data_IF_251815312540
#
_entry.id   IF_251815312540
#
_cell.length_a   1.000
_cell.length_b   1.000
_cell.length_c   1.000
_cell.angle_alpha   90.00
_cell.angle_beta   90.00
_cell.angle_gamma   90.00
#
_symmetry.space_group_name_H-M   'P 1'
#
loop_
_entity.id
_entity.type
_entity.pdbx_description
1 polymer ?
#
# COMPACT_ATOMS: atom_id res chain seq x y z
N UNK A 1 10.37 9.56 -18.99
CA UNK A 1 11.39 10.36 -17.81
C UNK A 1 10.43 10.27 -16.45
N UNK A 2 11.66 9.93 -15.60
CA UNK A 2 10.50 9.76 -14.29
C UNK A 2 9.91 10.74 -13.33
N UNK A 3 11.06 12.01 -13.80
CA UNK A 3 10.92 13.36 -13.17
C UNK A 3 9.74 13.56 -13.48
N UNK A 4 8.48 14.62 -12.08
CA UNK A 4 7.71 14.56 -11.97
C UNK A 4 6.42 13.89 -11.59
N UNK A 5 6.62 12.14 -11.99
CA UNK A 5 5.56 11.10 -11.57
C UNK A 5 5.27 11.09 -10.69
N UNK A 6 4.14 10.80 -10.17
CA UNK A 6 3.45 10.07 -8.51
C UNK A 6 3.35 8.64 -9.16
N UNK A 7 3.65 8.31 -7.89
CA UNK A 7 3.43 6.91 -7.55
C UNK A 7 3.01 6.48 -6.56
N UNK A 8 1.46 5.73 -6.47
CA UNK A 8 1.04 4.87 -5.37
C UNK A 8 1.55 3.72 -5.24
N UNK A 9 2.02 3.10 -3.72
CA UNK A 9 2.36 2.27 -3.20
C UNK A 9 1.40 1.71 -2.23
N UNK A 10 0.30 0.79 -2.64
CA UNK A 10 0.05 -0.43 -1.90
C UNK A 10 0.59 -1.47 -1.42
N UNK A 11 0.67 -1.28 0.19
CA UNK A 11 1.58 -2.86 0.60
C UNK A 11 0.22 -3.17 1.74
N UNK A 12 0.13 -4.68 1.31
CA UNK A 12 -0.48 -4.93 2.67
C UNK A 12 -0.07 -4.95 3.89
N UNK A 13 0.83 -5.51 4.00
CA UNK A 13 1.54 -5.05 5.67
C UNK A 13 2.75 -4.42 5.42
N UNK A 14 3.26 -3.45 6.70
CA UNK A 14 4.21 -2.73 7.17
C UNK A 14 5.49 -2.81 6.42
N UNK A 15 6.18 -3.88 6.26
CA UNK A 15 7.55 -4.59 5.46
C UNK A 15 7.09 -4.44 3.93
N UNK A 16 6.61 -5.01 3.46
CA UNK A 16 6.28 -5.51 1.88
C UNK A 16 6.89 -4.66 1.20
N UNK A 17 6.26 -2.96 1.15
CA UNK A 17 7.02 -2.31 0.49
C UNK A 17 8.49 -1.76 0.32
N UNK A 18 9.11 -2.50 1.31
CA UNK A 18 10.73 -2.21 1.40
C UNK A 18 11.38 -3.64 0.82
N UNK A 19 10.65 -4.74 1.27
CA UNK A 19 11.21 -6.15 1.31
C UNK A 19 11.10 -5.90 -0.44
N UNK A 20 10.16 -5.94 -1.04
CA UNK A 20 9.32 -6.04 -2.63
C UNK A 20 9.96 -5.12 -3.39
N UNK A 21 9.96 -3.63 -3.09
CA UNK A 21 9.72 -2.82 -4.11
C UNK A 21 10.63 -1.63 -3.54
N UNK A 22 11.61 -1.94 -2.82
CA UNK A 22 12.56 -0.70 -1.73
C UNK A 22 13.34 -0.16 -3.02
N UNK A 23 14.07 -1.03 -3.51
CA UNK A 23 14.91 -0.54 -4.64
C UNK A 23 15.18 0.11 -5.80
N UNK A 24 12.91 -0.24 -5.87
CA UNK A 24 12.25 0.77 -7.13
C UNK A 24 11.79 1.47 -6.67
N UNK A 25 11.24 2.07 -5.52
CA UNK A 25 10.99 3.23 -4.60
C UNK A 25 11.85 3.97 -5.26
N UNK A 26 13.19 3.54 -4.17
CA UNK A 26 14.23 4.31 -3.67
C UNK A 26 14.96 5.19 -5.17
N UNK A 27 14.97 4.09 -6.39
CA UNK A 27 15.43 4.53 -7.58
C UNK A 27 14.07 5.57 -8.03
N UNK A 28 12.93 5.61 -8.46
CA UNK A 28 12.38 6.96 -8.23
C UNK A 28 12.02 8.03 -7.55
N UNK A 29 12.49 7.75 -6.30
CA UNK A 29 12.30 8.87 -6.17
C UNK A 29 13.69 9.53 -6.08
N UNK A 30 15.07 8.96 -5.90
CA UNK A 30 16.30 9.52 -7.14
C UNK A 30 16.12 10.26 -7.83
N UNK A 31 15.19 10.22 -9.27
CA UNK A 31 14.96 10.38 -10.13
C UNK A 31 13.25 11.45 -10.29
N UNK A 32 13.65 11.83 -9.09
CA UNK A 32 12.11 13.09 -8.50
C UNK A 32 10.81 12.58 -8.82
N UNK A 33 10.31 11.09 -8.65
CA UNK A 33 8.96 11.03 -8.53
C UNK A 33 8.60 11.45 -7.27
N UNK A 34 6.97 11.77 -7.06
CA UNK A 34 6.28 11.77 -5.74
C UNK A 34 6.00 10.22 -5.62
N UNK A 35 6.37 10.11 -4.30
CA UNK A 35 5.60 8.59 -3.53
C UNK A 35 4.62 8.90 -2.51
N UNK A 36 3.75 8.33 -2.75
CA UNK A 36 2.65 8.35 -1.98
C UNK A 36 2.57 6.27 -1.21
N UNK A 37 2.37 6.32 0.11
CA UNK A 37 3.02 5.00 0.74
C UNK A 37 1.38 4.79 1.18
N UNK A 38 0.57 4.10 1.00
CA UNK A 38 -0.46 3.40 1.85
C UNK A 38 -0.57 1.47 2.10
N UNK A 39 -0.08 1.86 3.57
CA UNK A 39 -0.14 -0.23 4.25
C UNK A 39 -1.29 0.16 4.94
N UNK A 40 -1.83 -0.95 5.20
CA UNK A 40 -3.41 -1.23 4.98
C UNK A 40 -3.21 -1.99 6.56
N UNK A 41 -1.99 -3.21 6.79
CA UNK A 41 -2.26 -3.31 8.08
C UNK A 41 -0.79 -3.12 8.58
N UNK A 42 -0.84 -3.17 10.26
CA UNK A 42 1.10 -3.29 10.62
C UNK A 42 1.22 -5.33 10.53
N UNK A 43 0.55 -5.95 10.01
CA UNK A 43 1.01 -7.50 10.12
C UNK A 43 0.86 -7.82 11.39
N UNK A 44 0.44 -7.67 12.63
CA UNK A 44 0.35 -7.34 14.23
C UNK A 44 -0.49 -8.88 14.29
N UNK A 45 -1.04 -9.54 13.81
CA UNK A 45 -1.38 -11.54 13.47
C UNK A 45 -0.79 -11.89 13.20
N UNK A 46 -0.46 -11.98 11.48
CA UNK A 46 0.72 -12.94 10.84
C UNK A 46 2.19 -12.89 11.20
N UNK A 47 2.54 -11.62 11.21
CA UNK A 47 4.01 -11.25 10.57
C UNK A 47 5.07 -10.43 11.73
N UNK A 48 4.61 -10.44 13.01
CA UNK A 48 5.19 -9.86 14.46
C UNK A 48 5.52 -10.96 15.09
N UNK A 49 5.84 -12.53 14.99
CA UNK A 49 5.65 -13.45 16.07
C UNK A 49 6.82 -13.30 17.23
N UNK A 50 7.97 -12.53 16.61
CA UNK A 50 8.45 -12.41 17.26
C UNK A 50 8.53 -11.07 18.34
N UNK A 51 8.10 -10.29 18.12
CA UNK A 51 7.42 -9.19 18.87
C UNK A 51 6.67 -9.53 20.05
N UNK A 52 5.15 -10.54 19.62
CA UNK A 52 4.81 -11.38 20.05
C UNK A 52 4.89 -12.28 21.26
N UNK A 53 6.44 -12.87 21.09
CA UNK A 53 7.27 -13.80 22.18
C UNK A 53 7.99 -12.30 23.02
N UNK A 54 8.12 -11.14 23.22
CA UNK A 54 8.63 -10.05 23.99
C UNK A 54 7.24 -10.14 24.89
N UNK A 55 8.19 -10.23 26.76
CA UNK A 55 7.29 -10.15 27.80
C UNK A 55 6.44 -9.28 27.95
N UNK A 56 5.00 -9.10 28.26
CA UNK A 56 4.83 -7.95 27.99
C UNK A 56 3.95 -7.42 26.88
N UNK A 57 3.74 -8.52 25.85
CA UNK A 57 3.55 -7.67 24.27
C UNK A 57 2.26 -7.66 24.36
N UNK A 58 1.11 -6.51 23.72
CA UNK A 58 0.54 -6.13 23.60
C UNK A 58 -0.32 -6.21 22.04
N UNK A 59 -1.45 -5.95 21.54
CA UNK A 59 -1.53 -5.40 19.77
C UNK A 59 -1.19 -3.83 19.59
N UNK A 60 -1.38 -2.74 21.07
CA UNK A 60 -0.27 -2.16 21.22
C UNK A 60 0.74 -1.99 20.90
N UNK A 61 1.16 -2.19 21.35
CA UNK A 61 2.90 -2.32 21.58
C UNK A 61 3.27 -3.02 20.36
N UNK A 62 3.26 -4.34 19.57
CA UNK A 62 3.20 -4.54 18.56
C UNK A 62 3.14 -3.58 17.29
N UNK A 63 1.77 -2.67 17.19
CA UNK A 63 1.36 -1.80 16.45
C UNK A 63 2.33 -0.76 16.43
N UNK A 64 2.94 -0.14 17.57
CA UNK A 64 3.69 0.68 17.92
C UNK A 64 5.00 0.72 17.14
N UNK A 65 5.61 -0.92 17.38
CA UNK A 65 6.63 -0.84 17.04
C UNK A 65 7.27 -0.47 15.34
N UNK A 66 6.04 -1.78 14.93
CA UNK A 66 5.79 -1.78 13.48
C UNK A 66 5.95 -0.24 12.78
N UNK A 67 4.83 0.90 13.32
CA UNK A 67 4.83 1.53 12.67
C UNK A 67 6.17 2.47 12.56
N UNK A 68 6.69 2.49 14.08
CA UNK A 68 7.94 2.84 13.93
C UNK A 68 8.75 2.70 12.92
N UNK A 69 9.09 1.43 12.57
CA UNK A 69 10.25 0.42 12.00
C UNK A 69 9.55 1.09 10.30
N UNK A 70 8.30 1.28 9.93
CA UNK A 70 7.70 1.65 8.61
C UNK A 70 8.10 3.17 8.61
N UNK A 71 8.01 3.82 9.47
CA UNK A 71 8.10 5.51 9.35
C UNK A 71 9.89 5.29 9.03
N UNK A 72 10.86 4.77 9.86
CA UNK A 72 11.93 4.50 9.53
C UNK A 72 12.47 4.54 8.26
N UNK A 73 12.03 3.28 8.18
CA UNK A 73 12.42 2.46 6.26
C UNK A 73 11.89 4.01 5.95
N UNK A 74 10.92 3.85 5.41
CA UNK A 74 9.94 5.17 4.73
C UNK A 74 11.14 6.69 4.29
N UNK A 75 11.74 6.98 5.60
CA UNK A 75 12.32 8.15 5.66
C UNK A 75 13.75 7.66 4.88
N UNK A 76 14.47 6.60 5.14
CA UNK A 76 15.85 6.18 4.30
C UNK A 76 14.86 5.79 3.21
N UNK A 77 14.17 5.74 2.81
CA UNK A 77 13.70 5.05 1.58
C UNK A 77 13.61 7.08 0.52
N UNK A 78 13.27 8.13 1.46
CA UNK A 78 12.41 9.41 1.15
C UNK A 78 11.28 9.52 0.80
N UNK A 79 10.41 8.51 1.59
CA UNK A 79 8.78 8.67 1.06
C UNK A 79 8.36 9.83 2.11
N UNK A 80 7.50 10.65 1.73
CA UNK A 80 6.96 11.71 2.54
C UNK A 80 5.44 11.72 2.85
N UNK A 81 4.77 10.81 2.17
CA UNK A 81 3.68 11.01 2.24
C UNK A 81 3.19 9.39 2.70
N UNK A 82 2.70 9.56 3.85
CA UNK A 82 2.53 7.86 4.37
C UNK A 82 0.96 8.06 4.91
N UNK A 83 0.68 6.66 4.52
CA UNK A 83 -1.03 6.72 5.13
C UNK A 83 -1.08 5.57 5.89
N UNK A 84 -1.75 5.07 6.85
CA UNK A 84 -1.94 3.50 7.48
C UNK A 84 -3.68 3.67 7.66
N UNK A 85 -3.60 2.59 7.38
CA UNK A 85 -5.23 1.82 7.51
C UNK A 85 -5.35 1.15 8.62
N UNK A 86 -4.50 0.62 9.28
CA UNK A 86 -4.96 -0.26 10.80
C UNK A 86 -6.26 -0.85 10.80
N UNK A 87 -5.92 -1.88 9.26
CA UNK A 87 -6.67 -3.15 8.70
C UNK A 87 -6.15 -4.15 10.02
N UNK A 88 -6.83 -5.05 9.86
CA UNK A 88 -6.64 -6.35 10.79
C UNK A 88 -6.12 -7.32 9.92
N UNK A 89 -4.57 -7.79 9.91
CA UNK A 89 -4.38 -8.52 8.98
C UNK A 89 -4.64 -10.34 9.05
N UNK A 90 -4.69 -10.86 8.08
CA UNK A 90 -4.69 -12.42 8.62
C UNK A 90 -6.42 -12.69 9.14
N UNK A 91 -7.58 -12.91 7.90
CA UNK A 91 -7.47 -12.15 6.80
C UNK A 91 -7.59 -10.45 6.61
N UNK A 92 -6.67 -9.42 5.91
CA UNK A 92 -7.40 -8.32 5.20
C UNK A 92 -8.82 -8.39 4.75
N UNK A 93 -9.85 -7.92 5.04
CA UNK A 93 -10.81 -8.00 4.69
C UNK A 93 -11.39 -6.30 4.13
N UNK A 94 -12.04 -6.70 3.11
CA UNK A 94 -12.22 -5.52 2.41
C UNK A 94 -13.78 -5.37 1.71
N UNK A 95 -14.36 -4.05 2.40
CA UNK A 95 -15.35 -3.90 2.02
C UNK A 95 -16.15 -2.26 0.91
N UNK A 96 -16.93 -2.13 0.61
CA UNK A 96 -17.14 -1.44 -0.52
C UNK A 96 -16.94 0.01 0.34
N UNK A 97 -16.77 0.50 1.87
CA UNK A 97 -16.50 1.47 2.28
C UNK A 97 -14.78 2.02 1.97
N UNK A 98 -14.01 0.90 2.21
CA UNK A 98 -12.24 0.36 2.05
C UNK A 98 -12.63 0.42 0.65
N UNK A 99 -13.01 0.32 -0.59
CA UNK A 99 -12.96 0.33 -1.98
C UNK A 99 -13.32 1.78 -2.30
N UNK A 100 -14.06 2.12 -2.13
CA UNK A 100 -13.75 4.10 -2.02
C UNK A 100 -13.08 4.77 -1.49
N UNK A 101 -12.84 4.77 -0.34
CA UNK A 101 -11.80 4.83 0.47
C UNK A 101 -10.47 4.93 -1.20
N UNK A 102 -10.34 3.76 -1.26
CA UNK A 102 -8.86 3.59 -2.21
C UNK A 102 -9.44 4.04 -3.61
N UNK A 103 -10.33 3.90 -4.44
CA UNK A 103 -10.88 4.70 -5.43
C UNK A 103 -10.77 6.39 -5.25
N UNK A 104 -11.31 6.64 -4.10
CA UNK A 104 -10.69 8.32 -3.74
C UNK A 104 -9.39 8.77 -3.39
N UNK A 105 -8.52 7.68 -3.35
CA UNK A 105 -7.04 7.74 -2.74
C UNK A 105 -6.18 7.86 -4.17
N UNK A 106 -6.94 6.88 -5.24
CA UNK A 106 -6.22 7.01 -6.84
C UNK A 106 -6.70 7.96 -7.29
N UNK A 107 -8.15 8.84 -7.12
CA UNK A 107 -8.34 9.90 -7.69
C UNK A 107 -7.88 11.11 -7.48
N UNK A 108 -7.15 11.20 -5.90
CA UNK A 108 -6.98 12.73 -4.71
C UNK A 108 -4.82 12.73 -5.79
N UNK A 109 -4.62 11.43 -5.39
CA UNK A 109 -2.77 11.23 -6.07
C UNK A 109 -2.89 11.66 -7.33
N UNK A 110 -3.48 10.76 -8.33
CA UNK A 110 -3.51 11.13 -10.00
C UNK A 110 -2.01 9.99 -9.89
N UNK A 111 -2.19 8.98 -9.64
CA UNK A 111 -0.57 8.09 -9.66
C UNK A 111 -0.83 7.68 -11.31
N UNK A 112 0.98 7.85 -11.59
CA UNK A 112 1.12 7.79 -13.00
C UNK A 112 1.46 5.88 -12.84
N UNK A 113 1.78 5.60 -11.53
CA UNK A 113 1.91 4.51 -11.62
C UNK A 113 1.32 4.02 -10.01
N UNK A 114 0.40 2.49 -10.11
CA UNK A 114 0.33 1.83 -9.15
C UNK A 114 1.32 0.70 -8.80
N UNK A 115 1.89 0.65 -7.39
CA UNK A 115 2.72 -0.36 -7.00
C UNK A 115 1.97 -0.68 -6.03
N UNK A 116 2.11 -2.59 -6.23
CA UNK A 116 1.24 -3.34 -5.24
C UNK A 116 1.72 -4.91 -5.31
N UNK A 117 1.13 -5.69 -4.81
CA UNK A 117 1.84 -7.17 -4.83
C UNK A 117 1.46 -7.37 -6.22
N UNK A 118 2.32 -9.01 -6.46
CA UNK A 118 1.75 -9.42 -8.09
C UNK A 118 0.40 -9.83 -7.80
N UNK A 119 -0.06 -9.83 -9.01
CA UNK A 119 -1.52 -10.45 -9.41
C UNK A 119 -1.36 -11.70 -9.97
N UNK A 120 -0.52 -12.04 -10.97
CA UNK A 120 0.02 -13.32 -11.45
C UNK A 120 0.76 -14.36 -10.94
N UNK A 121 1.25 -13.95 -9.40
CA UNK A 121 2.24 -14.76 -9.17
C UNK A 121 1.13 -14.81 -7.57
N UNK A 122 1.26 -16.31 -7.47
CA UNK A 122 0.50 -16.81 -6.61
C UNK A 122 1.62 -16.97 -5.12
N UNK A 123 1.38 -16.29 -4.27
CA UNK A 123 1.87 -16.22 -3.00
C UNK A 123 0.96 -16.95 -2.41
N UNK A 124 1.02 -18.20 -2.37
CA UNK A 124 0.79 -19.40 -1.36
C UNK A 124 1.06 -19.37 -0.18
N UNK A 125 1.87 -18.78 0.26
CA UNK A 125 2.25 -18.32 1.92
C UNK A 125 1.76 -17.33 2.57
N UNK A 126 0.89 -16.40 1.57
CA UNK A 126 0.73 -14.85 2.09
C UNK A 126 -1.15 -14.71 1.58
N UNK A 127 -1.88 -15.36 2.24
CA UNK A 127 -3.13 -15.37 1.12
C UNK A 127 -3.49 -13.41 1.23
N UNK A 128 -3.19 -12.73 2.05
CA UNK A 128 -3.62 -11.55 2.07
C UNK A 128 -3.10 -10.25 0.74
N UNK A 129 -1.52 -10.76 0.37
CA UNK A 129 -0.89 -10.58 -0.71
C UNK A 129 -2.24 -10.93 -2.36
N UNK A 130 -2.59 -11.94 -2.05
CA UNK A 130 -2.92 -12.32 -3.60
C UNK A 130 -5.08 -11.38 -3.54
N UNK A 131 -5.21 -11.43 -2.19
CA UNK A 131 -6.71 -10.68 -1.77
C UNK A 131 -6.06 -9.51 -2.02
N UNK A 132 -5.33 -8.25 -1.59
CA UNK A 132 -4.84 -7.04 -2.13
C UNK A 132 -4.47 -6.75 -3.25
N UNK A 133 -3.59 -7.55 -4.20
CA UNK A 133 -3.83 -7.25 -5.47
C UNK A 133 -4.67 -7.01 -6.36
N UNK A 134 -5.45 -8.51 -6.07
CA UNK A 134 -6.76 -8.26 -7.07
C UNK A 134 -7.75 -7.14 -6.89
N UNK A 135 -7.70 -6.83 -5.09
CA UNK A 135 -8.35 -5.66 -4.98
C UNK A 135 -8.02 -4.22 -5.64
N UNK A 136 -6.57 -3.93 -5.39
CA UNK A 136 -6.23 -2.67 -5.71
C UNK A 136 -5.89 -2.89 -7.60
N UNK A 137 -5.85 -3.80 -8.40
CA UNK A 137 -6.39 -3.57 -9.50
C UNK A 137 -8.23 -3.39 -9.97
N UNK A 138 -9.00 -4.05 -9.30
CA UNK A 138 -10.50 -3.79 -9.40
C UNK A 138 -10.51 -2.03 -8.97
N UNK A 139 -10.09 -1.72 -7.84
CA UNK A 139 -9.99 -0.16 -7.69
C UNK A 139 -9.49 0.72 -8.82
N UNK A 140 -8.38 0.26 -9.23
CA UNK A 140 -7.61 1.12 -10.24
C UNK A 140 -8.82 1.00 -11.65
N UNK A 141 -9.32 0.08 -11.80
CA UNK A 141 -10.57 -0.25 -12.87
C UNK A 141 -11.56 1.12 -12.25
N UNK A 142 -12.02 1.08 -11.18
CA UNK A 142 -13.17 2.35 -10.98
C UNK A 142 -12.81 3.35 -10.93
N UNK A 143 -11.31 4.05 -10.40
CA UNK A 143 -10.88 5.07 -10.34
C UNK A 143 -11.04 5.53 -11.72
N UNK A 144 -10.90 4.77 -12.63
CA UNK A 144 -10.66 5.29 -13.92
C UNK A 144 -12.45 5.35 -15.04
N UNK A 145 -13.16 4.74 -13.98
CA UNK A 145 -14.27 4.48 -14.60
C UNK A 145 -15.38 5.87 -14.02
N UNK A 146 -16.22 6.80 -15.27
CA UNK A 146 -16.52 8.00 -14.79
C UNK A 146 -18.18 7.68 -14.11
N UNK A 147 -18.28 6.44 -14.34
CA UNK A 147 -19.55 6.32 -13.34
C UNK A 147 -19.64 5.75 -12.28
N UNK A 148 -18.03 5.56 -12.19
CA UNK A 148 -18.22 5.22 -10.30
C UNK A 148 -18.00 6.88 -10.22
N UNK A 149 -18.94 7.59 -8.65
CA UNK A 149 -18.70 8.87 -8.41
C UNK A 149 -17.93 8.81 -7.24
N UNK A 150 -17.20 9.68 -6.95
CA UNK A 150 -16.36 9.86 -5.75
C UNK A 150 -16.43 11.94 -5.45
N UNK A 151 -16.97 11.88 -4.53
CA UNK A 151 -17.64 13.60 -4.20
C UNK A 151 -16.53 14.12 -4.03
N UNK A 152 -16.13 15.60 -5.10
CA UNK A 152 -15.30 16.58 -5.65
C UNK A 152 -13.82 15.69 -6.40
N UNK A 153 -14.34 14.70 -6.57
CA UNK A 153 -12.88 14.05 -7.62
C UNK A 153 -13.29 13.60 -9.02
N UNK A 154 -12.63 13.57 -10.20
CA UNK A 154 -12.61 13.58 -11.08
C UNK A 154 -12.24 12.28 -11.74
N UNK A 155 -12.71 11.07 -12.43
CA UNK A 155 -12.16 10.04 -12.88
C UNK A 155 -10.19 10.41 -13.04
N UNK A 156 -9.62 9.04 -12.78
CA UNK A 156 -8.13 9.32 -13.22
C UNK A 156 -8.32 8.35 -14.92
N UNK A 157 -7.52 8.73 -15.81
CA UNK A 157 -6.65 8.30 -17.23
C UNK A 157 -5.12 8.00 -17.07
N UNK A 158 -5.01 6.52 -17.61
CA UNK A 158 -3.52 6.22 -17.97
C UNK A 158 -2.56 6.06 -16.58
N UNK A 159 -2.85 5.18 -16.18
CA UNK A 159 -1.92 4.74 -14.41
C UNK A 159 -1.92 3.63 -15.38
N UNK A 160 -0.44 2.88 -14.79
CA UNK A 160 0.11 2.19 -14.98
C UNK A 160 0.29 1.16 -13.89
N UNK A 161 -0.05 -0.23 -13.59
CA UNK A 161 -0.24 -0.93 -12.51
C UNK A 161 0.71 -2.51 -12.73
N UNK A 162 1.75 -2.13 -11.66
CA UNK A 162 2.47 -2.91 -11.49
C UNK A 162 2.66 -3.90 -10.13
N UNK A 163 3.09 -5.15 -10.33
CA UNK A 163 3.32 -5.80 -9.25
C UNK A 163 4.48 -6.28 -8.20
N UNK A 164 4.98 -6.30 -7.54
CA UNK A 164 6.13 -6.82 -6.77
C UNK A 164 6.12 -7.79 -5.65
#
# INVERSE_FOLDING_TARGET
MINGKKMLVVSAHAADYVWRAGGTIAKYIKHGAEVHLVVLSFGGRGESNDLWKQPGATAESVKAVRRAETEAAADILGIKNIEFWDLQDYPIVTDDALTDRLVGKIRLVRPDIILTHDRMGADVLNPDHNHVSQWVFQCSILANSAGVRTEGLSNTTQMRLYGF
#
